data_IF_688682216352
#
_entry.id   IF_688682216352
#
_cell.length_a   1.000
_cell.length_b   1.000
_cell.length_c   1.000
_cell.angle_alpha   90.00
_cell.angle_beta   90.00
_cell.angle_gamma   90.00
#
_symmetry.space_group_name_H-M   'P 1'
#
loop_
_entity.id
_entity.type
_entity.pdbx_description
1 polymer ?
#
# COMPACT_ATOMS: atom_id res chain seq x y z
N UNK A 1 -6.66 10.44 -22.92
CA UNK A 1 -5.47 10.97 -22.92
C UNK A 1 -5.11 11.21 -22.03
N UNK A 2 -3.81 10.68 -21.64
CA UNK A 2 -3.63 10.83 -19.81
C UNK A 2 -2.61 12.11 -19.77
N UNK A 3 -2.75 13.17 -19.16
CA UNK A 3 -2.06 14.34 -18.56
C UNK A 3 -2.02 14.21 -17.24
N UNK A 4 -0.61 14.23 -16.72
CA UNK A 4 -0.39 14.93 -15.56
C UNK A 4 0.15 16.61 -15.65
N UNK A 5 -0.44 16.93 -14.49
CA UNK A 5 -0.24 18.77 -14.11
C UNK A 5 -0.26 19.08 -12.43
N UNK A 6 0.78 19.66 -12.52
CA UNK A 6 1.59 19.99 -11.28
C UNK A 6 1.92 21.38 -11.29
N UNK A 7 0.93 22.04 -9.74
CA UNK A 7 0.64 23.37 -9.09
C UNK A 7 1.88 23.44 -7.84
N UNK A 8 2.93 24.66 -8.13
CA UNK A 8 3.77 24.16 -7.20
C UNK A 8 4.24 25.61 -6.88
N UNK A 9 4.48 26.20 -5.84
CA UNK A 9 5.10 27.43 -5.44
C UNK A 9 6.59 27.13 -5.11
N UNK A 10 6.85 25.94 -4.90
CA UNK A 10 8.55 25.83 -4.84
C UNK A 10 9.20 25.14 -5.38
N UNK A 11 10.41 24.09 -5.84
CA UNK A 11 11.15 23.74 -6.88
C UNK A 11 10.38 22.15 -6.60
N UNK A 12 10.45 21.41 -7.51
CA UNK A 12 9.61 20.32 -7.61
C UNK A 12 9.75 19.45 -8.60
N UNK A 13 9.96 18.10 -8.08
CA UNK A 13 10.41 16.95 -8.99
C UNK A 13 9.39 16.06 -8.92
N UNK A 14 9.34 15.29 -9.94
CA UNK A 14 8.31 14.00 -10.84
C UNK A 14 9.25 12.76 -11.13
N UNK A 15 9.77 11.95 -10.44
CA UNK A 15 9.99 10.12 -10.86
C UNK A 15 9.03 9.69 -11.25
N UNK A 16 8.82 8.89 -12.37
CA UNK A 16 7.97 7.96 -13.02
C UNK A 16 8.73 6.49 -13.06
N UNK A 17 8.24 5.55 -12.14
CA UNK A 17 9.00 4.11 -11.85
C UNK A 17 8.23 3.26 -12.56
N UNK A 18 8.44 2.05 -13.50
CA UNK A 18 7.50 0.98 -13.58
C UNK A 18 7.27 0.44 -12.67
N UNK A 19 5.96 -0.11 -12.66
CA UNK A 19 5.46 -1.03 -11.81
C UNK A 19 5.86 -2.29 -11.37
N UNK A 20 6.37 -2.59 -12.29
CA UNK A 20 7.35 -3.83 -12.18
C UNK A 20 8.75 -3.43 -11.03
N UNK A 21 8.94 -2.09 -10.85
CA UNK A 21 10.39 -1.79 -10.14
C UNK A 21 9.44 -1.52 -8.70
N UNK A 22 8.20 -2.01 -7.92
CA UNK A 22 7.69 -1.61 -7.07
C UNK A 22 8.33 -2.88 -6.06
N UNK A 23 8.57 -2.75 -4.65
CA UNK A 23 9.65 -3.73 -3.81
C UNK A 23 8.01 -5.21 -4.01
N UNK A 24 9.03 -6.17 -3.83
CA UNK A 24 7.82 -7.15 -4.12
C UNK A 24 8.16 -8.22 -2.11
N UNK A 25 6.46 -8.61 -2.26
CA UNK A 25 6.51 -9.55 -1.20
C UNK A 25 5.50 -10.60 -0.97
N UNK A 26 5.47 -11.67 -0.75
CA UNK A 26 4.69 -12.95 -0.40
C UNK A 26 4.63 -13.38 0.84
N UNK A 27 4.61 -12.50 2.27
CA UNK A 27 4.73 -13.02 3.26
C UNK A 27 4.43 -11.83 4.22
N UNK A 28 5.97 -11.13 4.39
CA UNK A 28 5.76 -10.08 5.38
C UNK A 28 6.69 -8.47 4.75
N UNK A 29 6.33 -7.43 4.60
CA UNK A 29 6.81 -5.89 4.13
C UNK A 29 6.17 -5.03 5.33
N UNK A 30 7.57 -4.49 5.13
CA UNK A 30 7.19 -2.97 6.62
C UNK A 30 7.93 -1.72 5.22
N UNK A 31 7.59 -0.69 6.16
CA UNK A 31 7.68 0.58 5.23
C UNK A 31 7.53 1.57 6.15
N UNK A 32 7.69 3.11 5.95
CA UNK A 32 7.18 4.07 6.55
C UNK A 32 6.74 5.15 5.40
N UNK A 33 5.51 5.93 5.39
CA UNK A 33 5.28 6.95 4.91
C UNK A 33 4.36 6.18 3.44
N UNK A 34 3.92 7.38 2.64
CA UNK A 34 3.48 6.62 1.32
C UNK A 34 4.23 5.02 1.09
N UNK A 35 3.43 4.10 0.11
CA UNK A 35 3.91 3.17 -0.84
C UNK A 35 3.36 2.41 -1.56
N UNK A 36 3.80 1.85 -2.59
CA UNK A 36 3.80 1.42 -3.70
C UNK A 36 4.27 -0.15 -3.35
N UNK A 37 3.51 -1.51 -3.36
CA UNK A 37 4.30 -2.48 -2.81
C UNK A 37 2.97 -3.71 -3.79
N UNK A 38 4.23 -4.26 -4.70
CA UNK A 38 3.57 -5.86 -5.12
C UNK A 38 3.15 -7.12 -4.12
N UNK A 39 1.91 -7.46 -3.88
CA UNK A 39 1.91 -8.97 -3.56
C UNK A 39 2.21 -9.92 -4.65
N UNK A 40 2.85 -10.68 -4.27
CA UNK A 40 2.93 -11.82 -5.03
C UNK A 40 2.61 -13.27 -4.41
N UNK A 41 2.22 -13.28 -3.28
CA UNK A 41 1.72 -14.63 -2.86
C UNK A 41 0.49 -14.99 -3.04
N UNK A 42 -0.12 -16.12 -2.50
CA UNK A 42 -1.20 -16.85 -2.93
C UNK A 42 -2.57 -16.09 -2.23
N UNK A 43 -3.75 -16.67 -1.66
CA UNK A 43 -4.75 -16.13 -0.98
C UNK A 43 -4.51 -16.67 0.44
N UNK A 44 -4.98 -15.51 1.19
CA UNK A 44 -4.46 -15.78 2.10
C UNK A 44 -4.89 -14.78 3.36
N UNK A 45 -4.97 -14.58 4.98
CA UNK A 45 -5.33 -13.39 5.36
C UNK A 45 -4.37 -12.27 5.70
N UNK A 46 -4.68 -11.34 4.75
CA UNK A 46 -3.43 -9.79 5.21
C UNK A 46 -3.62 -9.25 6.58
N UNK A 47 -2.98 -9.06 7.52
CA UNK A 47 -3.02 -8.39 8.80
C UNK A 47 -1.51 -7.42 8.48
N UNK A 48 -2.52 -6.00 9.08
CA UNK A 48 -1.71 -4.91 9.47
C UNK A 48 -1.15 -4.68 10.68
N UNK A 49 -0.56 -3.73 11.13
CA UNK A 49 0.44 -3.67 11.96
C UNK A 49 0.89 -2.14 11.98
N UNK A 50 -0.10 -1.11 12.26
CA UNK A 50 0.37 0.50 12.56
C UNK A 50 0.24 1.05 13.63
N UNK A 51 1.58 1.42 13.92
CA UNK A 51 1.56 2.16 15.70
C UNK A 51 1.18 3.75 15.53
N UNK A 52 1.15 4.30 14.16
CA UNK A 52 0.84 6.01 14.05
C UNK A 52 -0.16 6.47 14.50
N UNK A 53 0.17 7.73 14.46
CA UNK A 53 -1.38 8.58 14.79
C UNK A 53 -2.33 9.49 13.85
N UNK A 54 -1.75 9.37 12.24
CA UNK A 54 -1.81 10.14 11.41
C UNK A 54 -3.06 8.89 10.40
N UNK A 55 -3.82 9.13 8.96
CA UNK A 55 -4.86 8.03 8.69
C UNK A 55 -3.64 6.79 8.15
N UNK A 56 -4.21 5.57 8.25
CA UNK A 56 -3.46 4.55 7.34
C UNK A 56 -4.42 4.14 6.52
N UNK A 57 -4.38 4.08 5.08
CA UNK A 57 -4.96 3.48 4.19
C UNK A 57 -4.39 2.23 3.52
N UNK A 58 -5.07 1.31 3.24
CA UNK A 58 -4.34 0.25 2.62
C UNK A 58 -5.29 0.21 1.58
N UNK A 59 -4.91 0.23 0.08
CA UNK A 59 -5.64 0.04 -1.09
C UNK A 59 -5.40 -1.16 -2.00
N UNK A 60 -6.07 -2.10 -2.37
CA UNK A 60 -5.68 -3.26 -3.90
C UNK A 60 -5.99 -2.33 -4.65
N UNK A 61 -4.95 -2.19 -6.10
CA UNK A 61 -5.63 -2.20 -6.70
C UNK A 61 -5.51 -2.90 -8.32
N UNK A 62 -6.66 -3.11 -8.74
CA UNK A 62 -6.59 -3.97 -9.84
C UNK A 62 -8.06 -4.43 -10.24
N UNK A 63 -8.60 -5.44 -10.86
CA UNK A 63 -9.99 -5.59 -10.13
C UNK A 63 -10.29 -6.65 -9.65
N UNK A 64 -11.17 -6.76 -8.29
CA UNK A 64 -11.89 -5.49 -8.20
C UNK A 64 -10.62 -4.52 -7.44
N UNK A 65 -10.43 -3.31 -7.57
CA UNK A 65 -9.91 -2.13 -6.95
C UNK A 65 -11.27 -2.80 -5.47
N UNK A 66 -10.27 -2.76 -4.24
CA UNK A 66 -10.36 -2.75 -3.15
C UNK A 66 -9.84 -1.47 -2.02
N UNK A 67 -10.42 -1.21 -0.75
CA UNK A 67 -10.00 -0.69 0.06
C UNK A 67 -10.18 -1.94 1.20
N UNK A 68 -8.60 -2.07 1.55
CA UNK A 68 -8.72 -3.20 2.45
C UNK A 68 -8.42 -2.69 3.99
N UNK A 69 -7.94 -1.30 4.36
CA UNK A 69 -7.97 -0.83 5.57
C UNK A 69 -7.82 0.80 5.25
N UNK A 70 -9.02 1.95 6.15
CA UNK A 70 -9.23 2.57 6.05
C UNK A 70 -9.38 3.25 7.59
N UNK A 71 -8.42 3.90 8.49
CA UNK A 71 -8.51 3.95 9.73
C UNK A 71 -7.59 4.95 10.09
N UNK A 72 -7.98 5.89 11.26
CA UNK A 72 -7.25 6.77 11.75
C UNK A 72 -6.65 6.28 13.35
N UNK A 73 -5.36 6.75 13.44
CA UNK A 73 -4.57 6.27 14.58
C UNK A 73 -3.86 4.86 14.94
N UNK A 74 -3.52 4.24 15.92
CA UNK A 74 -2.96 2.95 16.11
C UNK A 74 -3.75 2.01 15.43
N UNK A 75 -3.84 0.90 14.77
CA UNK A 75 -4.73 -0.13 14.05
C UNK A 75 -3.64 -1.38 14.29
N UNK A 76 -5.02 -2.05 14.68
CA UNK A 76 -4.02 -3.53 14.42
C UNK A 76 -5.36 -4.89 13.88
N UNK A 77 -5.20 -5.19 12.39
CA UNK A 77 -6.68 -5.28 11.66
C UNK A 77 -6.24 -6.74 10.52
N UNK A 78 -7.26 -7.39 10.14
CA UNK A 78 -6.91 -8.11 9.35
C UNK A 78 -8.22 -8.57 8.39
N UNK A 79 -7.66 -8.79 6.97
CA UNK A 79 -8.67 -9.14 6.16
C UNK A 79 -8.41 -9.87 5.14
N UNK A 80 -9.47 -10.55 4.39
CA UNK A 80 -8.66 -11.39 3.23
C UNK A 80 -8.64 -11.15 2.10
N UNK A 81 -7.36 -11.31 1.59
CA UNK A 81 -6.43 -10.92 0.33
C UNK A 81 -6.51 -12.14 -0.52
N UNK A 82 -7.22 -12.04 -1.90
CA UNK A 82 -6.82 -12.51 -3.23
C UNK A 82 -5.21 -12.82 -3.23
N UNK A 83 -5.24 -14.02 -3.96
CA UNK A 83 -3.62 -14.51 -4.52
C UNK A 83 -3.14 -13.12 -5.57
N UNK A 84 -2.02 -12.91 -5.92
CA UNK A 84 -1.10 -12.17 -6.24
C UNK A 84 -1.32 -12.47 -7.65
N UNK A 85 -0.44 -11.81 -8.80
CA UNK A 85 -0.05 -10.25 -8.81
C UNK A 85 -1.40 -9.18 -8.34
N UNK A 86 -0.73 -8.53 -7.01
CA UNK A 86 -1.70 -7.28 -6.90
C UNK A 86 -0.72 -6.32 -6.82
N UNK A 87 -1.50 -5.13 -6.38
CA UNK A 87 -0.47 -3.98 -5.94
C UNK A 87 -1.61 -3.35 -4.65
N UNK A 88 -0.44 -3.21 -3.81
CA UNK A 88 -1.23 -2.69 -2.63
C UNK A 88 -0.46 -1.26 -2.80
N UNK A 89 -1.39 -0.11 -2.41
CA UNK A 89 -1.20 1.44 -2.07
C UNK A 89 -1.39 1.47 -0.48
N UNK A 90 -0.45 1.79 -0.32
CA UNK A 90 -0.37 1.85 1.77
C UNK A 90 -0.15 3.90 1.24
N UNK A 91 -1.25 4.66 2.18
CA UNK A 91 -0.95 5.82 2.18
C UNK A 91 -1.22 6.18 3.47
N UNK A 92 0.04 6.99 4.11
CA UNK A 92 0.15 7.20 5.69
C UNK A 92 1.84 8.14 5.80
N UNK A 93 1.86 8.35 7.04
CA UNK A 93 3.24 9.38 6.97
C UNK A 93 4.04 8.62 8.06
N UNK A 94 3.82 7.41 8.89
CA UNK A 94 4.05 6.43 10.07
C UNK A 94 4.63 5.28 9.06
N UNK A 95 5.52 4.75 10.45
CA UNK A 95 5.90 3.29 10.00
C UNK A 95 4.90 2.49 9.59
N UNK A 96 4.59 1.40 9.36
CA UNK A 96 3.83 0.34 9.03
C UNK A 96 4.02 -1.42 9.10
N UNK A 97 3.68 -2.12 9.38
CA UNK A 97 3.62 -3.38 8.95
C UNK A 97 2.75 -4.28 8.32
N UNK A 98 2.74 -4.95 7.05
CA UNK A 98 2.39 -5.98 6.63
C UNK A 98 2.32 -7.46 6.55
N UNK A 99 1.61 -8.28 6.91
CA UNK A 99 1.94 -9.81 6.94
C UNK A 99 0.58 -10.52 6.47
N UNK A 100 1.01 -11.56 5.49
CA UNK A 100 0.38 -12.25 4.93
C UNK A 100 0.28 -13.54 5.35
N UNK A 101 -0.88 -14.40 5.74
CA UNK A 101 -1.01 -15.90 6.43
C UNK A 101 -1.68 -16.58 5.50
N UNK A 102 -1.37 -17.97 4.84
CA UNK A 102 -2.51 -18.90 4.46
C UNK A 102 -4.10 -19.00 5.02
#
# INVERSE_FOLDING_TARGET
MTQVAIVADGEWSVNVSDVSEAREFDSTITGRGDDVVRYAGGVGILSASYPGEADFVVRRRGRPDQVLFDEKGPYAGRTPLNAGPALLVVSTRDQWALSVAP
#
